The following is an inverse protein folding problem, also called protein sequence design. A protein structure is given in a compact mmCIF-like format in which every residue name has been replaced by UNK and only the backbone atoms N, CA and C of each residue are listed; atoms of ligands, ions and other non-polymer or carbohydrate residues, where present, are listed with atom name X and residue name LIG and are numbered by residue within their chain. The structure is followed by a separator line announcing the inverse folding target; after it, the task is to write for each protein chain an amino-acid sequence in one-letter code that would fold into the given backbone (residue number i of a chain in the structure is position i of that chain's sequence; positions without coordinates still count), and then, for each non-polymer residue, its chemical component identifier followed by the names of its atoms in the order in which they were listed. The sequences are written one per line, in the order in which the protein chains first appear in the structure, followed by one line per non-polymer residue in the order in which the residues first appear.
data_IF_621087984853
#
_entry.id   IF_621087984853
#
_cell.length_a   1.000
_cell.length_b   1.000
_cell.length_c   1.000
_cell.angle_alpha   90.00
_cell.angle_beta   90.00
_cell.angle_gamma   90.00
#
_symmetry.space_group_name_H-M   'P 1'
#
loop_
_entity.id
_entity.type
_entity.pdbx_description
1 polymer ?
#
# COMPACT_ATOMS: atom_id res chain seq x y z
N UNK A 1 66.63 -26.02 27.28
CA UNK A 1 67.06 -25.36 25.83
C UNK A 1 65.58 -24.76 25.32
N UNK A 2 65.31 -24.06 24.81
CA UNK A 2 64.90 -23.42 23.20
C UNK A 2 63.71 -24.78 23.00
N UNK A 3 62.22 -24.32 23.23
CA UNK A 3 61.27 -23.88 22.35
C UNK A 3 59.93 -23.85 22.84
N UNK A 4 59.36 -22.46 22.53
CA UNK A 4 59.09 -21.86 21.63
C UNK A 4 57.22 -21.40 21.85
N UNK A 5 57.22 -20.51 22.35
CA UNK A 5 55.81 -20.11 22.34
C UNK A 5 54.63 -20.48 21.36
N UNK A 6 52.72 -20.54 21.36
CA UNK A 6 52.34 -20.37 20.57
C UNK A 6 51.00 -20.22 21.72
N UNK A 7 50.61 -18.85 21.96
CA UNK A 7 49.43 -18.06 22.27
C UNK A 7 48.64 -18.61 20.86
N UNK A 8 47.26 -19.25 20.81
CA UNK A 8 46.57 -18.48 20.24
C UNK A 8 44.77 -18.86 20.90
N UNK A 9 44.25 -18.32 21.52
CA UNK A 9 42.90 -18.05 21.62
C UNK A 9 41.96 -18.22 20.42
N UNK A 10 41.28 -19.98 20.04
CA UNK A 10 40.32 -19.72 19.49
C UNK A 10 38.94 -19.37 20.73
N UNK A 11 38.73 -18.84 21.20
CA UNK A 11 37.98 -18.03 21.86
C UNK A 11 36.67 -17.50 20.08
N UNK A 12 35.50 -18.57 20.82
CA UNK A 12 34.08 -18.04 20.28
C UNK A 12 33.97 -17.17 19.07
N UNK A 13 34.04 -17.49 17.46
CA UNK A 13 33.38 -16.71 16.84
C UNK A 13 32.15 -18.09 16.45
N UNK A 14 31.56 -18.42 17.28
CA UNK A 14 29.99 -18.66 16.72
C UNK A 14 29.20 -17.27 16.18
N UNK A 15 29.88 -17.30 14.97
CA UNK A 15 29.07 -16.02 14.21
C UNK A 15 27.05 -16.89 14.43
N UNK A 16 26.91 -16.36 15.54
CA UNK A 16 25.05 -15.80 14.90
C UNK A 16 25.12 -15.19 14.20
N UNK A 17 24.74 -15.86 12.94
CA UNK A 17 23.99 -15.48 11.82
C UNK A 17 22.76 -14.75 12.37
N UNK A 18 22.71 -13.65 12.73
CA UNK A 18 21.29 -12.83 12.98
C UNK A 18 21.35 -11.96 11.78
N UNK A 19 20.86 -13.36 11.24
CA UNK A 19 19.83 -12.93 10.11
C UNK A 19 18.33 -11.75 10.58
N UNK A 20 19.13 -10.91 10.91
CA UNK A 20 17.36 -10.13 10.64
C UNK A 20 16.62 -10.31 9.58
N UNK A 21 16.14 -11.22 9.20
CA UNK A 21 14.76 -11.12 8.46
C UNK A 21 14.18 -10.13 8.32
N UNK A 22 14.46 -9.00 7.83
CA UNK A 22 13.23 -8.17 7.54
C UNK A 22 12.20 -8.88 7.08
N UNK A 23 11.30 -8.60 7.21
CA UNK A 23 10.22 -9.54 6.67
C UNK A 23 9.88 -8.80 5.48
N UNK A 24 9.95 -9.36 4.89
CA UNK A 24 9.86 -8.58 3.07
C UNK A 24 8.56 -8.54 2.57
N UNK A 25 8.23 -6.98 3.35
CA UNK A 25 7.32 -5.91 2.92
C UNK A 25 6.64 -5.95 1.68
N UNK A 26 5.85 -6.25 1.38
CA UNK A 26 5.00 -6.12 -0.36
C UNK A 26 5.14 -4.90 -0.79
N UNK A 27 5.89 -5.23 -2.00
CA UNK A 27 6.23 -3.86 -3.21
C UNK A 27 5.06 -3.33 -3.92
N UNK A 28 4.02 -3.76 -3.52
CA UNK A 28 2.72 -3.56 -3.79
C UNK A 28 1.10 -3.73 -3.87
N UNK A 29 0.58 -3.20 -3.95
CA UNK A 29 -1.02 -3.61 -3.28
C UNK A 29 -1.24 -2.95 -1.91
N UNK A 30 -2.68 -3.46 -1.27
CA UNK A 30 -3.09 -2.95 0.09
C UNK A 30 -1.65 -2.81 1.24
N UNK A 31 -1.07 -3.89 1.21
CA UNK A 31 0.39 -4.30 1.86
C UNK A 31 1.11 -3.50 1.65
N UNK A 32 1.30 -2.61 0.54
CA UNK A 32 2.26 -1.74 -0.23
C UNK A 32 2.52 -0.34 0.48
N UNK A 33 3.45 -0.06 -0.34
CA UNK A 33 3.93 1.21 0.01
C UNK A 33 2.64 2.65 -0.32
N UNK A 34 2.87 3.32 0.98
CA UNK A 34 1.97 4.57 0.60
C UNK A 34 2.47 5.41 -0.61
N UNK A 35 2.42 5.53 -1.80
CA UNK A 35 2.37 6.63 -2.04
C UNK A 35 1.60 8.45 -2.64
N UNK A 36 0.72 8.11 -1.97
CA UNK A 36 -0.09 9.34 -1.92
C UNK A 36 -1.44 9.17 -0.76
N UNK A 37 -1.32 10.13 0.09
CA UNK A 37 -2.24 10.41 1.60
C UNK A 37 -3.28 11.14 0.85
N UNK A 38 -4.38 10.79 0.70
CA UNK A 38 -5.62 11.85 0.38
C UNK A 38 -6.26 12.29 2.12
N UNK A 39 -6.70 13.57 0.91
CA UNK A 39 -7.47 13.96 2.84
C UNK A 39 -8.93 14.63 2.46
N UNK A 40 -9.72 14.31 2.90
CA UNK A 40 -11.08 15.08 2.57
C UNK A 40 -11.63 15.05 0.92
N UNK A 41 -11.11 14.18 0.14
CA UNK A 41 -11.02 13.75 -1.36
C UNK A 41 -12.56 13.72 -1.74
N UNK A 42 -12.86 14.30 -2.61
CA UNK A 42 -14.13 14.04 -2.91
C UNK A 42 -14.27 12.91 -4.31
N UNK A 43 -14.60 11.80 -3.86
CA UNK A 43 -15.24 10.28 -4.29
C UNK A 43 -17.03 10.40 -4.85
N UNK A 44 -16.98 9.28 -6.40
CA UNK A 44 -17.92 8.59 -6.07
C UNK A 44 -17.26 6.79 -6.13
N UNK A 45 -18.56 6.33 -5.77
CA UNK A 45 -18.36 5.21 -5.19
C UNK A 45 -19.08 3.66 -6.41
N UNK A 46 -18.39 3.78 -7.02
CA UNK A 46 -18.93 3.20 -8.03
C UNK A 46 -19.38 1.46 -8.27
N UNK A 47 -19.30 1.07 -6.64
CA UNK A 47 -19.92 -0.48 -6.21
C UNK A 47 -18.46 -1.35 -5.77
N UNK A 48 -18.44 -2.21 -4.68
CA UNK A 48 -17.72 -3.42 -4.54
C UNK A 48 -16.45 -2.71 -3.46
N UNK A 49 -16.44 -1.52 -3.54
CA UNK A 49 -15.26 -0.94 -2.64
C UNK A 49 -14.51 0.10 -3.97
N UNK A 50 -14.73 0.15 -5.18
CA UNK A 50 -14.32 1.17 -6.29
C UNK A 50 -14.59 2.54 -5.98
N UNK A 51 -13.62 3.78 -5.84
CA UNK A 51 -13.70 4.68 -5.24
C UNK A 51 -13.07 5.39 -6.74
N UNK A 52 -13.77 6.27 -7.29
CA UNK A 52 -13.53 7.06 -8.40
C UNK A 52 -13.22 8.74 -7.62
N UNK A 53 -12.14 9.31 -8.22
CA UNK A 53 -11.93 10.79 -7.76
C UNK A 53 -10.66 11.39 -8.87
N UNK A 54 -10.80 12.97 -8.11
CA UNK A 54 -9.97 13.60 -8.67
C UNK A 54 -8.81 13.81 -7.88
N UNK A 55 -7.31 12.96 -9.05
CA UNK A 55 -6.16 13.11 -8.27
C UNK A 55 -5.59 14.07 -7.98
N UNK A 56 -5.05 14.63 -6.55
CA UNK A 56 -4.86 16.14 -5.85
C UNK A 56 -3.79 16.60 -6.74
N UNK A 57 -2.80 15.56 -7.25
CA UNK A 57 -1.36 16.18 -7.74
C UNK A 57 -1.69 16.36 -9.68
N UNK A 58 -1.93 15.12 -9.89
CA UNK A 58 -2.18 14.88 -11.71
C UNK A 58 -3.73 15.72 -12.22
N UNK A 59 -4.58 16.19 -11.29
CA UNK A 59 -5.83 16.87 -11.66
C UNK A 59 -6.46 15.56 -12.25
N UNK A 60 -6.08 14.23 -12.98
CA UNK A 60 -6.83 12.82 -13.94
C UNK A 60 -7.67 12.65 -12.80
N UNK A 61 -9.33 12.38 -13.33
CA UNK A 61 -9.63 10.69 -12.80
C UNK A 61 -8.95 9.61 -12.58
N UNK A 62 -9.04 9.44 -11.73
CA UNK A 62 -8.61 8.52 -11.55
C UNK A 62 -9.44 7.74 -10.48
N UNK A 63 -9.59 6.16 -10.10
CA UNK A 63 -10.20 4.97 -9.57
C UNK A 63 -9.38 4.27 -8.96
N UNK A 64 -9.75 4.01 -7.53
CA UNK A 64 -8.80 3.11 -7.03
C UNK A 64 -9.87 2.10 -6.19
N UNK A 65 -9.47 0.91 -5.79
CA UNK A 65 -9.75 -0.28 -5.06
C UNK A 65 -9.79 0.30 -3.58
N UNK A 66 -10.69 0.10 -2.71
CA UNK A 66 -10.99 -0.20 -1.53
C UNK A 66 -10.09 -1.40 -0.63
N UNK A 67 -9.29 -1.48 0.11
CA UNK A 67 -8.28 -2.62 0.36
C UNK A 67 -9.20 -3.62 1.22
N UNK A 68 -10.25 -2.67 2.11
CA UNK A 68 -11.21 -2.95 2.91
C UNK A 68 -12.52 -2.73 2.44
N UNK A 69 -13.47 -3.46 2.23
CA UNK A 69 -14.62 -2.62 1.71
C UNK A 69 -15.80 -2.97 2.75
N UNK A 70 -16.26 -2.36 2.94
CA UNK A 70 -17.60 -1.98 4.46
C UNK A 70 -18.77 -2.06 3.20
N UNK A 71 -20.13 -3.53 3.66
CA UNK A 71 -21.22 -3.68 3.55
C UNK A 71 -22.21 -2.54 3.06
N UNK A 72 -21.51 -1.63 4.09
CA UNK A 72 -23.09 -0.67 4.45
C UNK A 72 -22.67 0.41 3.64
N UNK A 73 -21.03 0.97 2.22
CA UNK A 73 -21.01 1.58 1.32
C UNK A 73 -22.02 1.36 0.14
N UNK A 74 -23.06 2.28 0.30
CA UNK A 74 -24.22 2.18 -0.84
C UNK A 74 -23.13 2.84 -2.21
N UNK A 75 -23.51 2.09 -3.37
CA UNK A 75 -23.00 2.69 -4.99
C UNK A 75 -23.62 4.34 -4.64
N UNK A 76 -23.12 4.95 -5.18
CA UNK A 76 -23.70 6.20 -5.63
C UNK A 76 -24.64 6.23 -6.84
N UNK A 77 -25.91 7.42 -6.60
CA UNK A 77 -26.55 7.55 -7.30
C UNK A 77 -26.66 7.73 -8.62
N UNK A 78 -25.62 9.08 -8.69
CA UNK A 78 -25.22 9.48 -9.91
C UNK A 78 -23.53 9.41 -9.73
N UNK A 79 -22.97 8.57 -10.67
CA UNK A 79 -21.82 8.51 -11.57
C UNK A 79 -20.72 9.75 -11.79
N UNK A 80 -21.31 10.85 -12.29
CA UNK A 80 -21.03 12.12 -12.86
C UNK A 80 -20.68 13.07 -11.24
N UNK A 81 -21.66 12.65 -10.03
CA UNK A 81 -21.97 13.32 -8.83
C UNK A 81 -20.98 13.17 -7.85
N UNK A 82 -19.91 13.54 -7.55
CA UNK A 82 -19.29 12.51 -6.07
C UNK A 82 -19.82 13.49 -5.15
N UNK A 83 -20.44 12.16 -4.08
CA UNK A 83 -21.36 12.03 -2.76
C UNK A 83 -20.61 11.32 -2.17
N UNK A 84 -19.53 11.12 -2.17
CA UNK A 84 -18.42 10.52 -1.02
C UNK A 84 -17.66 11.83 -0.51
N UNK A 85 -16.88 11.80 0.54
CA UNK A 85 -15.53 12.36 1.16
C UNK A 85 -14.76 11.46 1.63
N UNK A 86 -13.82 10.76 0.92
CA UNK A 86 -13.00 10.15 1.58
C UNK A 86 -11.55 10.40 1.96
N UNK A 87 -10.92 9.84 2.94
CA UNK A 87 -9.18 9.79 3.49
C UNK A 87 -9.00 8.61 3.54
N UNK A 88 -7.59 8.59 2.84
CA UNK A 88 -6.99 7.31 3.04
C UNK A 88 -5.84 7.20 2.57
N UNK A 89 -4.75 5.84 2.29
CA UNK A 89 -3.84 5.95 1.55
C UNK A 89 -3.71 5.07 0.63
N UNK A 90 -3.40 6.00 -0.71
CA UNK A 90 -2.91 5.33 -2.12
C UNK A 90 -1.67 4.74 -1.89
N UNK A 91 -1.70 3.43 -2.25
CA UNK A 91 -1.20 2.23 -2.25
C UNK A 91 -0.25 2.35 -3.65
N UNK A 92 0.75 1.89 -3.80
CA UNK A 92 1.59 1.78 -5.09
C UNK A 92 1.04 0.31 -5.46
N UNK A 93 0.61 0.80 -7.03
CA UNK A 93 -0.31 -0.41 -7.89
C UNK A 93 0.87 -1.69 -8.08
N UNK A 94 0.19 -2.71 -7.85
CA UNK A 94 0.89 -3.74 -8.87
C UNK A 94 0.90 -3.71 -10.31
N UNK A 95 2.35 -3.84 -10.79
CA UNK A 95 2.98 -3.98 -12.26
C UNK A 95 2.79 -5.43 -12.53
N UNK A 96 2.14 -5.82 -13.30
CA UNK A 96 2.09 -7.16 -13.73
C UNK A 96 2.62 -7.47 -15.01
N UNK A 97 3.20 -6.69 -15.77
CA UNK A 97 3.87 -6.80 -17.33
C UNK A 97 2.99 -6.23 -17.88
N UNK A 98 3.13 -6.27 -19.66
CA UNK A 98 2.51 -5.62 -20.47
C UNK A 98 1.32 -6.38 -20.47
N UNK A 99 0.16 -6.25 -19.60
CA UNK A 99 -0.91 -6.88 -19.68
C UNK A 99 -2.13 -5.48 -20.30
N UNK A 100 -2.94 -5.92 -20.86
CA UNK A 100 -4.13 -5.28 -21.77
C UNK A 100 -5.11 -4.62 -21.17
N UNK A 101 -5.03 -5.03 -19.46
CA UNK A 101 -6.08 -5.37 -18.29
C UNK A 101 -5.72 -3.52 -17.58
N UNK A 102 -6.76 -2.82 -17.10
CA UNK A 102 -6.81 -2.04 -16.57
C UNK A 102 -6.96 -2.27 -15.07
N UNK A 103 -5.50 -1.88 -14.16
CA UNK A 103 -5.35 -2.37 -12.85
C UNK A 103 -4.89 -0.97 -12.09
N UNK A 104 -6.08 -1.07 -11.31
CA UNK A 104 -6.56 0.19 -10.37
C UNK A 104 -5.56 -0.06 -8.98
N UNK A 105 -4.92 0.85 -8.59
CA UNK A 105 -4.27 1.04 -7.46
C UNK A 105 -4.95 1.00 -6.03
N UNK A 106 -4.52 0.71 -5.35
CA UNK A 106 -5.26 0.37 -3.84
C UNK A 106 -5.44 1.33 -3.02
N UNK A 107 -6.67 1.77 -2.35
CA UNK A 107 -6.10 2.34 -1.29
C UNK A 107 -7.14 1.97 -0.04
N UNK A 108 -5.85 2.06 1.23
CA UNK A 108 -6.78 2.08 2.37
C UNK A 108 -7.55 3.03 3.07
N UNK A 109 -8.64 2.87 2.56
CA UNK A 109 -9.56 4.11 3.92
C UNK A 109 -9.67 4.24 4.81
N UNK A 110 -8.71 5.20 5.19
CA UNK A 110 -9.31 5.48 6.76
C UNK A 110 -10.19 6.12 7.71
N UNK A 111 -10.82 7.00 6.48
CA UNK A 111 -12.49 7.92 6.79
C UNK A 111 -13.17 8.00 5.27
N UNK A 112 -14.55 7.97 5.79
CA UNK A 112 -15.58 7.99 4.82
C UNK A 112 -16.46 8.32 5.38
N UNK A 113 -17.51 9.34 4.47
CA UNK A 113 -18.73 10.00 4.64
C UNK A 113 -19.50 10.14 3.48
N UNK A 114 -20.52 9.68 3.67
CA UNK A 114 -21.53 9.58 2.40
C UNK A 114 -22.30 11.05 2.77
N UNK A 115 -21.84 12.18 1.63
CA UNK A 115 -22.89 13.18 1.94
C UNK A 115 -23.93 13.92 1.48
#
# INVERSE_FOLDING_TARGET
MKKLFVLFAVCATSIILSCSKDDPQPDCGCEGPTLLVLKNTRAVHESAGLFTFTHPITLSKTSAWACDVDSLWAKSENNGIPDYTISGNLKKECFFGPTSMIVFPSIEITAIKKD
#
